data_IF_057526563256
#
_entry.id   IF_057526563256
#
_cell.length_a   1.000
_cell.length_b   1.000
_cell.length_c   1.000
_cell.angle_alpha   90.00
_cell.angle_beta   90.00
_cell.angle_gamma   90.00
#
_symmetry.space_group_name_H-M   'P 1'
#
loop_
_entity.id
_entity.type
_entity.pdbx_description
1 polymer ?
#
# COMPACT_ATOMS: atom_id res chain seq x y z
N UNK A 1 15.35 -7.35 1.22
CA UNK A 1 15.12 -6.13 1.76
C UNK A 1 15.56 -4.41 1.23
N UNK A 2 16.76 -4.48 1.90
CA UNK A 2 18.07 -3.60 1.52
C UNK A 2 17.81 -3.39 -0.38
N UNK A 3 17.62 -3.70 -1.07
CA UNK A 3 17.49 -3.42 -2.29
C UNK A 3 16.37 -2.09 -2.47
N UNK A 4 15.03 -2.09 -1.60
CA UNK A 4 13.73 -1.45 -1.84
C UNK A 4 14.39 -0.30 -1.76
N UNK A 5 14.04 1.29 -2.01
CA UNK A 5 13.78 2.60 -2.01
C UNK A 5 13.50 2.77 -0.33
N UNK A 6 13.90 3.49 0.04
CA UNK A 6 13.66 4.11 1.34
C UNK A 6 12.56 4.59 1.40
N UNK A 7 11.58 5.18 0.95
CA UNK A 7 10.16 5.67 0.69
C UNK A 7 9.25 4.31 0.72
N UNK A 8 9.96 3.49 -0.06
CA UNK A 8 8.77 2.02 0.10
C UNK A 8 9.28 1.32 1.21
N UNK A 9 10.44 1.08 1.74
CA UNK A 9 10.93 0.25 2.98
C UNK A 9 9.80 0.85 3.74
N UNK A 10 9.79 2.03 3.90
CA UNK A 10 8.78 2.75 5.38
C UNK A 10 7.65 2.43 5.42
N UNK A 11 6.72 2.27 3.95
CA UNK A 11 5.45 1.99 3.79
C UNK A 11 5.24 0.47 3.84
N UNK A 12 6.31 -0.34 3.34
CA UNK A 12 6.08 -1.94 3.88
C UNK A 12 6.24 -2.21 5.24
N UNK A 13 7.19 -1.51 5.97
CA UNK A 13 7.07 -1.50 7.53
C UNK A 13 6.42 -0.96 8.16
N UNK A 14 5.38 0.25 7.58
CA UNK A 14 4.03 0.57 8.30
C UNK A 14 2.90 -0.19 7.88
N UNK A 15 3.00 -0.95 6.91
CA UNK A 15 1.92 -1.90 6.91
C UNK A 15 2.19 -3.22 7.10
N UNK A 16 3.33 -3.82 7.47
CA UNK A 16 3.58 -4.74 8.50
C UNK A 16 3.92 -4.66 9.70
N UNK A 17 3.60 -3.41 10.64
CA UNK A 17 3.43 -3.15 12.05
C UNK A 17 2.13 -2.42 12.59
N UNK A 18 1.42 -2.17 11.12
CA UNK A 18 0.07 -1.65 11.10
C UNK A 18 0.42 0.01 11.84
N UNK A 19 1.10 0.67 11.84
CA UNK A 19 1.90 1.50 12.62
C UNK A 19 1.72 2.92 11.01
N UNK A 20 2.10 4.23 12.03
CA UNK A 20 1.75 5.54 11.33
C UNK A 20 0.32 6.06 10.75
N UNK A 21 0.41 5.39 9.41
CA UNK A 21 -0.77 6.16 8.71
C UNK A 21 -2.70 5.56 8.55
N UNK A 22 -2.40 4.90 9.21
CA UNK A 22 -3.61 3.85 9.12
C UNK A 22 -5.17 4.60 10.44
N UNK A 23 -6.34 4.35 10.42
CA UNK A 23 -7.14 4.57 10.70
C UNK A 23 -6.94 4.15 12.39
N UNK A 24 -6.62 2.90 12.11
CA UNK A 24 -6.59 2.55 13.31
C UNK A 24 -5.57 3.05 14.97
N UNK A 25 -4.13 3.37 13.71
CA UNK A 25 -3.76 4.41 14.61
C UNK A 25 -3.74 5.80 15.31
N UNK A 26 -4.08 6.25 14.36
CA UNK A 26 -5.14 7.76 14.96
C UNK A 26 -6.36 7.43 15.69
N UNK A 27 -6.87 6.46 15.49
CA UNK A 27 -7.81 6.37 16.61
C UNK A 27 -7.86 6.02 18.09
N UNK A 28 -6.28 5.25 18.41
CA UNK A 28 -5.89 5.19 19.51
C UNK A 28 -5.09 5.89 19.94
N UNK A 29 -4.62 7.21 19.33
CA UNK A 29 -4.26 8.12 20.16
C UNK A 29 -4.94 9.43 19.99
N UNK A 30 -5.85 9.22 19.36
CA UNK A 30 -6.57 10.03 19.87
C UNK A 30 -6.29 11.73 18.63
N UNK A 31 -5.75 11.79 17.43
CA UNK A 31 -5.35 12.63 16.70
C UNK A 31 -6.45 13.56 16.14
N UNK A 32 -7.51 14.76 16.40
CA UNK A 32 -8.07 15.36 16.01
C UNK A 32 -7.72 15.66 14.69
N UNK A 33 -6.56 15.90 13.46
CA UNK A 33 -6.68 16.31 12.39
C UNK A 33 -6.29 15.24 11.58
N UNK A 34 -6.06 13.95 11.72
CA UNK A 34 -5.84 12.47 11.05
C UNK A 34 -6.81 12.81 9.63
N UNK A 35 -6.14 12.69 8.48
CA UNK A 35 -7.15 12.29 7.42
C UNK A 35 -7.64 10.62 7.43
N UNK A 36 -8.06 10.12 7.70
CA UNK A 36 -8.93 9.15 8.40
C UNK A 36 -8.88 8.37 7.21
N UNK A 37 -9.38 8.81 6.43
CA UNK A 37 -9.46 8.43 4.89
C UNK A 37 -9.03 8.24 3.54
N UNK A 38 -8.50 7.31 2.24
CA UNK A 38 -8.16 7.57 1.42
C UNK A 38 -9.11 8.65 0.61
N UNK A 39 -8.54 8.88 -0.51
CA UNK A 39 -9.09 9.67 -1.76
C UNK A 39 -10.52 8.97 -2.49
N UNK A 40 -10.80 7.59 -2.11
CA UNK A 40 -11.64 6.87 -2.25
C UNK A 40 -12.85 6.69 -1.33
N UNK A 41 -12.92 7.75 -0.31
CA UNK A 41 -13.39 7.78 0.65
C UNK A 41 -13.49 6.28 1.78
N UNK A 42 -12.89 5.61 1.66
CA UNK A 42 -12.92 4.21 2.70
C UNK A 42 -11.25 4.40 3.63
N UNK A 43 -11.45 3.79 4.59
CA UNK A 43 -10.83 4.05 5.99
C UNK A 43 -9.50 3.69 5.60
N UNK A 44 -8.49 4.38 6.01
CA UNK A 44 -6.84 4.01 5.68
C UNK A 44 -6.57 3.15 5.93
N UNK A 45 -5.91 1.95 5.47
CA UNK A 45 -5.30 0.24 5.82
C UNK A 45 -4.31 0.30 5.02
N UNK A 46 -3.61 -0.55 6.15
CA UNK A 46 -2.23 -1.40 5.76
C UNK A 46 -2.29 -1.68 4.24
N UNK A 47 -3.42 -2.54 3.98
CA UNK A 47 -3.90 -3.63 2.34
C UNK A 47 -5.10 -2.34 2.04
N UNK A 48 -4.22 -1.48 2.21
CA UNK A 48 -5.38 -0.57 0.82
C UNK A 48 -5.56 -1.13 -0.50
N UNK A 49 -4.38 -0.42 -0.65
CA UNK A 49 -3.50 -0.83 -2.14
C UNK A 49 -4.10 -2.03 -2.73
N UNK A 50 -4.37 -3.38 -2.11
CA UNK A 50 -4.76 -4.58 -2.39
C UNK A 50 -6.55 -4.46 -2.96
N UNK A 51 -7.42 -3.25 -2.24
CA UNK A 51 -8.50 -3.61 -2.49
C UNK A 51 -8.99 -2.52 -3.28
N UNK A 52 -8.15 -1.69 -4.02
CA UNK A 52 -8.27 -0.09 -4.70
C UNK A 52 -8.71 -0.33 -5.98
N UNK A 53 -9.84 -0.38 -5.94
CA UNK A 53 -10.24 -0.61 -7.42
C UNK A 53 -9.34 0.37 -8.86
N UNK A 54 -9.21 1.44 -8.36
CA UNK A 54 -8.84 2.24 -9.51
C UNK A 54 -6.60 1.97 -9.60
N UNK A 55 -6.51 1.25 -8.65
CA UNK A 55 -5.17 0.74 -8.24
C UNK A 55 -5.09 -0.50 -9.24
N UNK A 56 -6.15 -1.22 -9.04
CA UNK A 56 -6.50 -2.51 -10.07
C UNK A 56 -6.52 -2.84 -11.30
N UNK A 57 -7.32 -1.73 -11.56
CA UNK A 57 -7.27 -1.43 -13.16
C UNK A 57 -5.96 -0.39 -13.56
N UNK A 58 -5.23 0.59 -12.98
CA UNK A 58 -3.86 0.78 -13.47
C UNK A 58 -3.15 0.05 -13.89
N UNK A 59 -3.30 -1.28 -13.00
CA UNK A 59 -1.78 -2.50 -12.87
C UNK A 59 -1.51 -2.50 -14.50
N UNK A 60 -0.56 -2.80 -15.10
CA UNK A 60 0.05 -2.97 -16.16
C UNK A 60 0.16 -4.35 -16.67
N UNK A 61 -0.40 -4.48 -17.76
CA UNK A 61 -1.03 -6.17 -18.40
C UNK A 61 -0.02 -7.05 -17.76
N UNK A 62 1.65 -6.96 -18.14
CA UNK A 62 2.69 -7.81 -17.38
C UNK A 62 2.66 -8.14 -15.76
N UNK A 63 1.93 -6.87 -15.17
CA UNK A 63 2.06 -7.04 -13.70
C UNK A 63 0.90 -8.31 -12.90
N UNK A 64 -0.34 -7.67 -13.97
CA UNK A 64 -1.43 -7.95 -13.52
C UNK A 64 -2.18 -9.61 -13.05
N UNK A 65 -1.06 -10.55 -13.78
CA UNK A 65 -1.65 -11.77 -13.56
C UNK A 65 -0.62 -11.95 -12.55
N UNK A 66 0.17 -11.70 -12.27
CA UNK A 66 1.46 -11.84 -11.34
C UNK A 66 0.59 -10.92 -9.63
N UNK A 67 -0.26 -10.03 -9.45
CA UNK A 67 -0.79 -9.40 -8.59
C UNK A 67 -2.30 -9.91 -8.48
N UNK A 68 -2.62 -10.41 -9.47
CA UNK A 68 -4.13 -11.47 -8.62
C UNK A 68 -3.62 -12.26 -8.28
N UNK A 69 -2.78 -13.40 -8.28
CA UNK A 69 -2.62 -14.30 -7.11
C UNK A 69 -1.67 -13.70 -6.35
N UNK A 70 -0.72 -12.95 -6.06
CA UNK A 70 -0.25 -12.88 -5.10
C UNK A 70 -1.35 -12.25 -3.72
N UNK A 71 -1.05 -12.78 -2.74
CA UNK A 71 -1.90 -12.55 -1.47
C UNK A 71 -0.99 -11.48 -0.66
N UNK A 72 -1.99 -10.91 0.51
CA UNK A 72 -1.71 -9.97 1.21
C UNK A 72 -0.03 -10.61 1.90
N UNK A 73 -0.60 -11.66 2.69
CA UNK A 73 0.78 -12.59 3.65
C UNK A 73 1.99 -12.39 2.33
N UNK A 74 1.90 -12.97 1.43
CA UNK A 74 2.77 -13.25 0.37
C UNK A 74 3.27 -11.38 0.20
N UNK A 75 2.40 -10.52 -0.52
CA UNK A 75 3.25 -9.58 -0.83
C UNK A 75 4.16 -8.17 0.72
N UNK A 76 3.41 -8.82 1.77
CA UNK A 76 4.03 -7.97 2.81
C UNK A 76 4.92 -9.41 3.63
N UNK A 77 4.55 -10.38 3.07
CA UNK A 77 5.46 -11.06 4.41
C UNK A 77 6.85 -11.59 3.57
N UNK A 78 7.31 -12.21 2.26
CA UNK A 78 8.47 -12.33 1.81
C UNK A 78 9.12 -11.22 0.73
N UNK A 79 10.22 -11.33 0.66
CA UNK A 79 11.29 -10.19 -0.26
C UNK A 79 11.07 -10.24 -1.34
N UNK A 80 10.62 -11.69 -2.25
CA UNK A 80 9.56 -11.59 -3.33
C UNK A 80 8.86 -10.84 -3.77
N UNK A 81 7.71 -10.69 -2.68
CA UNK A 81 6.51 -10.10 -3.08
C UNK A 81 6.82 -8.70 -2.38
N UNK A 82 7.59 -8.27 -1.80
CA UNK A 82 7.87 -7.17 -1.25
C UNK A 82 8.76 -6.49 -2.53
N UNK A 83 9.60 -6.91 -3.66
CA UNK A 83 9.60 -6.37 -4.64
C UNK A 83 8.99 -6.62 -5.74
N UNK A 84 7.98 -7.16 -5.95
CA UNK A 84 6.56 -7.18 -6.43
C UNK A 84 5.83 -5.58 -6.58
N UNK A 85 5.61 -5.96 -4.88
CA UNK A 85 5.13 -4.76 -4.71
C UNK A 85 5.24 -3.58 -5.05
N UNK A 86 7.33 -3.54 -4.96
CA UNK A 86 7.65 -1.89 -5.63
C UNK A 86 7.82 -2.10 -6.94
N UNK A 87 8.14 -3.01 -7.79
CA UNK A 87 7.88 -3.26 -9.32
C UNK A 87 6.16 -2.71 -9.41
N UNK A 88 5.32 -3.19 -8.70
CA UNK A 88 3.63 -2.52 -9.31
C UNK A 88 3.32 -0.72 -8.64
N UNK A 89 4.38 -0.52 -7.79
CA UNK A 89 4.42 0.45 -6.80
C UNK A 89 4.98 1.79 -7.77
N UNK A 90 5.73 1.25 -8.17
CA UNK A 90 6.78 2.28 -9.16
C UNK A 90 6.02 2.33 -11.07
N UNK A 91 5.53 1.27 -11.60
CA UNK A 91 4.67 1.22 -12.41
C UNK A 91 3.43 1.53 -12.48
N UNK A 92 2.69 1.78 -11.58
CA UNK A 92 1.65 2.35 -11.36
C UNK A 92 1.45 4.06 -10.81
N UNK A 93 2.69 4.19 -10.03
CA UNK A 93 2.68 5.21 -9.20
C UNK A 93 1.86 5.64 -8.15
N UNK A 94 1.34 4.31 -7.73
CA UNK A 94 0.40 4.41 -6.98
C UNK A 94 -0.34 5.37 -5.71
N UNK A 95 0.81 5.86 -5.03
CA UNK A 95 0.78 6.59 -4.03
C UNK A 95 0.92 8.18 -4.61
N UNK A 96 1.49 8.47 -5.27
CA UNK A 96 1.44 10.09 -5.59
C UNK A 96 0.44 10.52 -7.13
N UNK A 97 0.04 9.54 -7.63
CA UNK A 97 -1.05 10.21 -8.73
C UNK A 97 -2.24 9.08 -8.87
N UNK A 98 -2.42 7.81 -7.64
CA UNK A 98 -3.92 7.24 -7.98
C UNK A 98 -4.05 7.42 -6.43
N UNK A 99 -3.79 7.13 -5.07
CA UNK A 99 -4.30 7.21 -3.91
C UNK A 99 -3.76 8.47 -3.06
N UNK A 100 -3.71 9.63 -4.04
CA UNK A 100 -2.89 10.90 -3.55
C UNK A 100 -2.85 11.44 -1.56
N UNK A 101 -3.83 10.56 -1.01
CA UNK A 101 -4.46 11.01 0.32
C UNK A 101 -3.86 9.68 1.04
N UNK A 102 -3.07 8.56 0.82
CA UNK A 102 -2.37 7.41 1.42
C UNK A 102 -1.67 7.79 2.48
#
# INVERSE_FOLDING_TARGET
ELRLPRHLLGRLYAARSHHRDFAAYYKRFAHRDALLNCSCRRRKSPVHFYFYKRGQKATPHHLRQRMSKASIDFLLGSAEGASLLYEWIEATNFFSKICLTH
#
